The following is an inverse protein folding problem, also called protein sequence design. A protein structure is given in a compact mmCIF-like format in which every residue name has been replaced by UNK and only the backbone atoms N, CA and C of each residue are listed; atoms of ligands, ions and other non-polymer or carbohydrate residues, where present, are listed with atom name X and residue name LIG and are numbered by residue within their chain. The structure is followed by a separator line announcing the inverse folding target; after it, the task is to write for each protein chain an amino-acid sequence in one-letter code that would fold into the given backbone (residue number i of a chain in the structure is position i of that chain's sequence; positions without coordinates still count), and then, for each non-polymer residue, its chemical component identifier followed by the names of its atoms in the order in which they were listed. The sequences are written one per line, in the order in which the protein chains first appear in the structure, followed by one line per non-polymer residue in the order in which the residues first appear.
data_IF_671254303713
#
_entry.id   IF_671254303713
#
_cell.length_a   1.000
_cell.length_b   1.000
_cell.length_c   1.000
_cell.angle_alpha   90.00
_cell.angle_beta   90.00
_cell.angle_gamma   90.00
#
_symmetry.space_group_name_H-M   'P 1'
#
loop_
_entity.id
_entity.type
_entity.pdbx_description
1 polymer ?
#
# COMPACT_ATOMS: atom_id res chain seq x y z
N UNK A 1 -12.69 1.52 -16.16
CA UNK A 1 -11.90 1.01 -15.46
C UNK A 1 -12.31 0.40 -14.05
N UNK A 2 -11.59 -0.43 -13.47
CA UNK A 2 -12.11 -0.64 -11.96
C UNK A 2 -10.64 -1.52 -11.50
N UNK A 3 -10.90 -1.41 -9.77
CA UNK A 3 -9.74 -1.10 -8.82
C UNK A 3 -8.98 -2.74 -9.32
N UNK A 4 -9.88 -4.08 -10.00
CA UNK A 4 -9.39 -5.20 -10.21
C UNK A 4 -9.41 -5.46 -11.77
N UNK A 5 -8.92 -4.17 -12.33
CA UNK A 5 -8.31 -4.27 -13.71
C UNK A 5 -6.83 -4.36 -13.82
N UNK A 6 -6.29 -3.82 -12.54
CA UNK A 6 -4.63 -3.11 -12.14
C UNK A 6 -4.49 -4.54 -11.44
N UNK A 7 -3.11 -4.89 -11.55
CA UNK A 7 -2.03 -5.41 -11.28
C UNK A 7 -1.63 -5.36 -9.94
N UNK A 8 -2.20 -6.15 -8.67
CA UNK A 8 -1.88 -6.11 -7.22
C UNK A 8 -0.57 -7.48 -6.95
N UNK A 9 0.38 -6.88 -6.49
CA UNK A 9 0.69 -7.93 -5.62
C UNK A 9 0.06 -8.38 -4.53
N UNK A 10 -0.52 -9.58 -4.59
CA UNK A 10 -1.07 -10.17 -3.30
C UNK A 10 -0.30 -10.71 -2.10
N UNK A 11 0.38 -12.06 -2.67
CA UNK A 11 0.84 -12.67 -1.43
C UNK A 11 1.86 -13.26 -1.81
N UNK A 12 3.11 -13.51 -1.30
CA UNK A 12 4.25 -14.19 -1.27
C UNK A 12 4.40 -15.74 -2.14
N UNK A 13 5.07 -15.33 -3.48
CA UNK A 13 4.98 -16.68 -3.87
C UNK A 13 5.51 -17.87 -3.65
N UNK A 14 6.51 -17.81 -2.30
CA UNK A 14 6.99 -19.08 -1.82
C UNK A 14 6.29 -19.25 -0.54
N UNK A 15 5.44 -18.73 0.17
CA UNK A 15 4.37 -19.41 0.94
C UNK A 15 3.21 -19.91 0.16
N UNK A 16 2.96 -19.59 -0.54
CA UNK A 16 1.71 -20.39 -1.23
C UNK A 16 2.32 -21.72 -1.80
N UNK A 17 2.01 -22.55 -0.57
CA UNK A 17 2.09 -23.71 -0.85
C UNK A 17 0.87 -24.93 -1.68
N UNK A 18 1.17 -25.95 -1.40
CA UNK A 18 -0.17 -26.99 -1.72
C UNK A 18 -1.73 -26.77 -1.19
N UNK A 19 -1.76 -26.23 0.07
CA UNK A 19 -2.98 -25.80 0.90
C UNK A 19 -3.37 -24.41 -0.41
N UNK A 20 -4.89 -24.42 0.20
CA UNK A 20 -5.23 -23.14 -0.65
C UNK A 20 -5.55 -21.91 0.46
N UNK A 21 -5.02 -20.70 -0.19
CA UNK A 21 -5.17 -19.60 0.70
C UNK A 21 -6.27 -18.66 0.14
N UNK A 22 -7.12 -17.85 1.29
CA UNK A 22 -8.11 -16.86 1.08
C UNK A 22 -6.95 -15.79 1.54
N UNK A 23 -7.32 -14.36 0.36
CA UNK A 23 -7.32 -13.47 0.55
C UNK A 23 -8.22 -12.20 0.68
N UNK A 24 -7.72 -11.37 1.12
CA UNK A 24 -8.61 -10.54 0.66
C UNK A 24 -8.30 -9.27 -0.13
N UNK A 25 -8.82 -8.22 -0.69
CA UNK A 25 -8.60 -7.02 -1.91
C UNK A 25 -9.70 -6.75 -2.30
N UNK A 26 -10.09 -5.40 -2.31
CA UNK A 26 -10.72 -4.18 -2.51
C UNK A 26 -12.41 -5.17 -2.26
N UNK A 27 -12.22 -5.44 -0.81
CA UNK A 27 -13.42 -6.08 0.20
C UNK A 27 -13.62 -7.69 -0.97
N UNK A 28 -13.28 -7.68 -1.88
CA UNK A 28 -13.39 -9.46 -2.05
C UNK A 28 -12.45 -10.28 -1.38
N UNK A 29 -13.27 -11.41 -1.15
CA UNK A 29 -12.68 -12.62 -0.41
C UNK A 29 -11.96 -13.44 -1.86
N UNK A 30 -11.11 -14.10 -2.30
CA UNK A 30 -10.36 -14.54 -3.21
C UNK A 30 -9.43 -16.03 -2.67
N UNK A 31 -9.84 -17.05 -3.58
CA UNK A 31 -8.71 -17.97 -3.43
C UNK A 31 -7.71 -17.93 -4.22
N UNK A 32 -6.20 -18.13 -3.47
CA UNK A 32 -4.91 -18.45 -4.34
C UNK A 32 -4.73 -19.87 -3.93
N UNK A 33 -4.29 -20.82 -5.44
CA UNK A 33 -3.98 -22.05 -5.37
C UNK A 33 -3.08 -22.73 -6.26
N UNK A 34 -1.88 -23.56 -6.07
CA UNK A 34 -1.24 -23.90 -7.28
C UNK A 34 -1.81 -25.75 -7.53
N UNK A 35 -2.09 -25.61 -9.13
CA UNK A 35 -2.70 -26.93 -9.35
C UNK A 35 -1.92 -26.87 -10.75
N UNK A 36 -1.70 -27.97 -11.61
CA UNK A 36 -0.55 -28.17 -12.66
C UNK A 36 0.39 -27.20 -12.80
N UNK A 37 1.36 -26.62 -11.66
CA UNK A 37 2.55 -26.06 -11.97
C UNK A 37 2.11 -24.52 -12.46
N UNK A 38 0.57 -23.82 -12.22
CA UNK A 38 -0.13 -22.83 -12.33
C UNK A 38 -0.66 -22.15 -11.29
N UNK A 39 -0.55 -20.78 -11.37
CA UNK A 39 -1.13 -19.74 -9.94
C UNK A 39 -2.55 -19.84 -10.73
N UNK A 40 -3.77 -20.60 -9.37
CA UNK A 40 -4.77 -20.41 -9.96
C UNK A 40 -5.34 -18.82 -8.94
N UNK A 41 -6.07 -18.28 -9.30
CA UNK A 41 -6.83 -17.54 -8.58
C UNK A 41 -8.78 -17.10 -8.81
N UNK A 42 -9.35 -17.74 -7.86
CA UNK A 42 -10.73 -17.58 -7.87
C UNK A 42 -11.47 -16.80 -6.85
N UNK A 43 -12.59 -16.58 -7.44
CA UNK A 43 -13.63 -16.07 -6.06
C UNK A 43 -14.13 -17.27 -4.80
N UNK A 44 -13.18 -16.60 -3.67
CA UNK A 44 -13.84 -17.78 -2.41
C UNK A 44 -14.56 -18.15 -1.87
N UNK A 45 -15.67 -18.39 -2.97
CA UNK A 45 -16.79 -18.95 -2.86
C UNK A 45 -17.32 -19.81 -4.09
N UNK A 46 -17.78 -21.09 -3.27
CA UNK A 46 -18.11 -22.01 -4.28
C UNK A 46 -19.38 -21.57 -4.63
N UNK A 47 -19.79 -21.53 -6.24
CA UNK A 47 -21.23 -21.36 -6.63
C UNK A 47 -22.62 -22.36 -6.24
N UNK A 48 -22.08 -23.45 -5.68
CA UNK A 48 -22.98 -24.33 -5.60
C UNK A 48 -23.65 -24.28 -4.11
N UNK A 49 -22.93 -23.84 -2.99
CA UNK A 49 -23.35 -23.31 -1.95
C UNK A 49 -22.71 -22.45 -0.89
N UNK A 50 -22.11 -21.64 -1.31
CA UNK A 50 -21.00 -20.64 -1.38
C UNK A 50 -19.89 -20.48 -0.01
N UNK A 51 -19.78 -22.45 -0.12
CA UNK A 51 -18.77 -22.15 0.99
C UNK A 51 -17.49 -22.04 0.17
N UNK A 52 -16.65 -21.50 1.13
CA UNK A 52 -15.24 -20.74 1.17
C UNK A 52 -14.10 -21.84 0.15
N UNK A 53 -14.22 -21.61 -0.65
CA UNK A 53 -12.69 -22.47 -1.90
C UNK A 53 -11.31 -22.71 -1.12
N UNK A 54 -11.06 -21.74 -0.32
CA UNK A 54 -9.94 -21.48 0.55
C UNK A 54 -10.17 -22.87 1.60
N UNK A 55 -11.05 -23.67 2.28
CA UNK A 55 -11.41 -24.59 3.00
C UNK A 55 -11.39 -25.92 2.16
N UNK A 56 -11.25 -25.61 0.85
CA UNK A 56 -10.87 -26.73 0.27
C UNK A 56 -9.31 -27.74 0.48
N UNK A 57 -8.97 -28.41 -0.66
CA UNK A 57 -8.07 -28.76 -1.18
C UNK A 57 -7.80 -29.23 -2.88
N UNK A 58 -6.10 -29.26 -3.30
CA UNK A 58 -5.94 -29.11 -4.10
C UNK A 58 -6.23 -30.43 -4.66
N UNK A 59 -6.89 -31.23 -5.91
CA UNK A 59 -6.64 -32.73 -6.40
C UNK A 59 -6.42 -32.34 -7.99
N UNK A 60 -4.98 -33.15 -7.90
CA UNK A 60 -4.46 -32.90 -9.31
C UNK A 60 -4.72 -31.42 -9.91
N UNK A 61 -5.03 -31.42 -10.93
CA UNK A 61 -4.96 -29.92 -11.46
C UNK A 61 -6.53 -29.35 -11.03
N UNK A 62 -6.99 -29.38 -9.97
CA UNK A 62 -8.25 -28.46 -9.70
C UNK A 62 -8.23 -28.40 -8.31
N UNK A 63 -9.06 -27.41 -7.74
CA UNK A 63 -9.04 -26.93 -6.06
C UNK A 63 -10.53 -27.35 -6.39
N UNK A 64 -10.67 -28.46 -5.04
CA UNK A 64 -11.77 -29.07 -4.56
C UNK A 64 -12.70 -28.57 -3.21
N UNK A 65 -13.72 -28.11 -3.71
CA UNK A 65 -14.66 -27.55 -2.64
C UNK A 65 -14.96 -28.72 -1.40
N UNK A 66 -14.70 -28.14 -0.59
CA UNK A 66 -14.52 -29.36 1.15
C UNK A 66 -15.84 -29.53 0.93
N UNK A 67 -17.18 -29.07 0.61
CA UNK A 67 -18.21 -29.20 0.97
C UNK A 67 -18.77 -30.23 0.30
N UNK A 68 -19.29 -30.31 -1.13
CA UNK A 68 -19.72 -31.47 -2.14
C UNK A 68 -18.64 -31.71 -3.08
N UNK A 69 -17.10 -31.67 -2.89
CA UNK A 69 -16.56 -32.20 -3.39
C UNK A 69 -16.29 -31.76 -5.27
N UNK A 70 -17.23 -30.53 -5.21
CA UNK A 70 -17.06 -29.50 -6.80
C UNK A 70 -15.51 -29.26 -7.12
N UNK A 71 -15.45 -29.56 -8.14
CA UNK A 71 -14.09 -29.40 -8.62
C UNK A 71 -13.94 -27.95 -9.48
N UNK A 72 -13.07 -26.80 -9.55
CA UNK A 72 -12.93 -26.39 -10.31
C UNK A 72 -11.39 -25.53 -10.70
N UNK A 73 -11.16 -25.56 -12.36
CA UNK A 73 -9.69 -25.16 -12.34
C UNK A 73 -9.33 -23.59 -12.33
N UNK A 74 -8.03 -23.10 -12.87
CA UNK A 74 -7.54 -21.97 -12.99
C UNK A 74 -8.53 -20.93 -13.30
N UNK A 75 -8.95 -21.12 -14.54
CA UNK A 75 -9.89 -20.63 -15.22
C UNK A 75 -11.96 -20.06 -14.35
N UNK A 76 -11.85 -21.01 -13.17
CA UNK A 76 -13.10 -21.07 -13.10
C UNK A 76 -14.08 -22.14 -12.97
N UNK A 77 -13.95 -22.67 -14.34
CA UNK A 77 -14.67 -24.02 -14.52
C UNK A 77 -14.35 -25.17 -13.68
N UNK A 78 -16.03 -25.44 -13.06
CA UNK A 78 -16.59 -26.16 -12.35
C UNK A 78 -17.06 -27.47 -12.96
N UNK A 79 -17.09 -28.70 -12.08
CA UNK A 79 -17.70 -29.63 -12.50
C UNK A 79 -18.17 -30.12 -11.09
N UNK A 80 -19.38 -30.79 -10.98
CA UNK A 80 -20.12 -31.41 -10.16
C UNK A 80 -20.06 -32.76 -10.49
N UNK A 81 -19.32 -33.57 -9.31
CA UNK A 81 -19.24 -35.33 -9.08
C UNK A 81 -20.74 -35.84 -9.31
N UNK A 82 -21.92 -35.37 -8.72
CA UNK A 82 -23.25 -36.10 -8.95
C UNK A 82 -23.98 -35.39 -9.77
N UNK A 83 -23.77 -34.62 -10.45
CA UNK A 83 -24.43 -34.18 -12.20
C UNK A 83 -23.34 -33.75 -12.97
N UNK A 84 -22.29 -34.40 -13.62
CA UNK A 84 -21.03 -34.45 -14.65
C UNK A 84 -21.60 -33.26 -15.61
N UNK A 85 -22.76 -33.31 -16.61
CA UNK A 85 -23.09 -32.31 -16.96
C UNK A 85 -23.72 -30.85 -16.76
N UNK A 86 -23.65 -30.18 -15.50
CA UNK A 86 -24.12 -29.10 -15.34
C UNK A 86 -22.71 -28.41 -15.09
N UNK A 87 -23.12 -26.95 -16.13
CA UNK A 87 -22.21 -26.22 -16.09
C UNK A 87 -21.93 -25.34 -15.15
N UNK A 88 -20.70 -25.11 -14.12
CA UNK A 88 -20.11 -24.12 -13.33
C UNK A 88 -19.40 -23.21 -13.28
N UNK A 89 -19.04 -21.81 -12.96
CA UNK A 89 -18.31 -21.21 -13.24
C UNK A 89 -18.02 -20.43 -11.95
N UNK A 90 -16.92 -20.13 -11.59
CA UNK A 90 -16.35 -19.95 -10.63
C UNK A 90 -15.90 -17.98 -11.14
N UNK A 91 -16.14 -16.94 -10.45
CA UNK A 91 -15.58 -15.61 -10.84
C UNK A 91 -13.51 -16.17 -10.62
N UNK A 92 -12.81 -15.93 -11.99
CA UNK A 92 -11.65 -15.72 -11.93
C UNK A 92 -10.91 -14.75 -12.00
N UNK A 93 -9.59 -14.65 -11.45
CA UNK A 93 -8.99 -13.48 -12.23
C UNK A 93 -7.86 -14.26 -12.86
N UNK A 94 -7.11 -13.15 -13.39
CA UNK A 94 -5.88 -13.76 -13.93
C UNK A 94 -4.27 -13.32 -12.67
N UNK A 95 -3.42 -14.80 -12.76
CA UNK A 95 -2.59 -14.31 -12.11
C UNK A 95 -1.52 -15.03 -12.18
N UNK A 96 -0.17 -13.89 -11.83
CA UNK A 96 1.30 -14.66 -12.74
C UNK A 96 2.17 -14.20 -11.66
N UNK A 97 3.36 -14.90 -11.79
CA UNK A 97 4.40 -14.84 -10.23
C UNK A 97 5.29 -14.25 -11.06
N UNK A 98 5.50 -12.68 -10.49
CA UNK A 98 6.68 -11.71 -10.61
C UNK A 98 7.26 -11.59 -9.37
N UNK A 99 8.86 -11.46 -9.44
CA UNK A 99 9.35 -10.72 -8.07
C UNK A 99 9.05 -11.03 -6.98
N UNK A 100 8.88 -12.50 -6.95
CA UNK A 100 8.82 -13.46 -5.64
C UNK A 100 7.51 -13.34 -4.95
N UNK A 101 6.57 -12.90 -5.90
CA UNK A 101 5.25 -12.46 -5.38
C UNK A 101 4.04 -13.16 -6.67
N UNK A 102 2.84 -13.22 -5.98
CA UNK A 102 1.67 -13.74 -7.08
C UNK A 102 1.07 -12.55 -7.02
N UNK A 103 0.91 -11.77 -7.83
CA UNK A 103 -0.29 -10.96 -8.97
C UNK A 103 -1.21 -11.19 -9.13
N UNK A 104 -2.22 -10.07 -9.08
CA UNK A 104 -3.42 -10.57 -9.25
C UNK A 104 -4.42 -9.04 -10.04
N UNK A 105 -5.07 -9.43 -11.24
CA UNK A 105 -5.94 -8.88 -11.87
C UNK A 105 -7.59 -9.08 -12.36
N UNK A 106 -8.21 -8.76 -12.80
CA UNK A 106 -9.73 -9.20 -13.15
C UNK A 106 -9.20 -9.69 -14.61
N UNK A 107 -9.98 -10.83 -15.16
CA UNK A 107 -9.55 -11.69 -16.07
C UNK A 107 -9.90 -10.67 -17.30
N UNK A 108 -9.23 -11.03 -18.08
CA UNK A 108 -9.42 -9.86 -19.54
C UNK A 108 -9.26 -8.37 -19.67
N UNK A 109 -8.85 -7.76 -18.21
CA UNK A 109 -8.00 -6.47 -18.36
C UNK A 109 -7.14 -6.89 -18.91
N UNK A 110 -6.52 -4.95 -19.66
CA UNK A 110 -5.59 -5.24 -20.59
C UNK A 110 -4.55 -4.23 -20.16
N UNK A 111 -4.47 -3.80 -18.38
CA UNK A 111 -3.53 -2.94 -17.79
C UNK A 111 -2.50 -3.62 -18.24
N UNK A 112 -1.59 -2.62 -18.31
CA UNK A 112 -0.13 -2.91 -18.28
C UNK A 112 0.48 -3.30 -16.85
N UNK A 113 1.55 -4.64 -16.74
CA UNK A 113 2.02 -5.12 -15.26
C UNK A 113 3.37 -3.67 -15.08
N UNK A 114 3.28 -3.29 -13.75
CA UNK A 114 3.85 -2.55 -13.74
C UNK A 114 5.70 -2.41 -13.72
N UNK A 115 6.25 -1.37 -13.88
CA UNK A 115 8.01 -1.67 -14.71
C UNK A 115 8.39 -1.22 -13.39
N UNK A 116 9.17 -1.90 -13.22
CA UNK A 116 10.34 -1.73 -12.49
C UNK A 116 11.75 -1.60 -13.11
N UNK A 117 12.33 0.11 -12.85
CA UNK A 117 13.18 0.52 -13.99
C UNK A 117 14.73 0.35 -12.33
N UNK A 118 15.30 -0.65 -12.67
CA UNK A 118 16.08 -1.21 -11.51
C UNK A 118 17.68 -1.71 -12.43
N UNK A 119 17.72 -1.12 -13.50
CA UNK A 119 19.13 -1.40 -14.07
C UNK A 119 20.31 -0.60 -13.04
N UNK A 120 21.18 -1.04 -12.74
CA UNK A 120 22.04 -1.03 -12.00
C UNK A 120 22.23 -0.87 -10.08
N UNK A 121 20.69 -1.09 -10.38
CA UNK A 121 19.92 -1.34 -8.19
C UNK A 121 20.12 -3.01 -8.84
N UNK A 122 20.53 -3.28 -6.81
CA UNK A 122 20.57 -5.44 -6.51
C UNK A 122 19.12 -4.96 -5.45
N UNK A 123 18.49 -6.63 -5.91
CA UNK A 123 17.38 -6.37 -4.79
C UNK A 123 17.87 -6.83 -3.64
N UNK A 124 17.33 -6.33 -3.09
CA UNK A 124 17.13 -6.58 -1.50
C UNK A 124 16.26 -7.00 -0.45
N UNK A 125 15.00 -7.15 -0.80
CA UNK A 125 13.83 -7.49 -0.19
C UNK A 125 12.86 -7.44 -0.06
N UNK A 126 11.67 -8.26 0.53
CA UNK A 126 10.10 -7.76 -0.09
C UNK A 126 10.21 -7.54 1.57
N UNK A 127 8.79 -6.61 1.57
CA UNK A 127 8.38 -6.45 3.32
C UNK A 127 6.65 -6.07 2.71
N UNK A 128 5.89 -6.94 3.84
CA UNK A 128 4.74 -6.91 3.95
C UNK A 128 4.11 -5.83 5.31
N UNK A 129 3.23 -4.88 5.24
CA UNK A 129 2.46 -4.50 6.42
C UNK A 129 1.26 -4.13 6.18
N UNK A 130 -0.15 -4.52 7.27
CA UNK A 130 -1.09 -3.86 6.95
C UNK A 130 -1.29 -2.74 8.11
N UNK A 131 -1.92 -2.09 7.42
CA UNK A 131 -2.31 -0.69 7.89
C UNK A 131 -4.11 -0.36 8.06
N UNK A 132 -4.30 -0.44 9.77
CA UNK A 132 -5.46 0.00 9.78
C UNK A 132 -6.14 0.98 9.72
N UNK A 133 -6.46 1.77 8.45
CA UNK A 133 -6.14 3.10 7.57
C UNK A 133 -6.85 2.76 5.93
N UNK A 134 -7.87 3.47 5.62
CA UNK A 134 -8.08 3.83 4.33
C UNK A 134 -7.29 3.81 3.17
N UNK A 135 -6.68 3.35 2.02
CA UNK A 135 -5.59 3.50 1.05
C UNK A 135 -5.28 5.51 0.69
N UNK A 136 -6.24 6.15 0.82
CA UNK A 136 -6.08 7.50 1.00
C UNK A 136 -4.97 7.70 1.78
N UNK A 137 -5.62 7.62 3.60
CA UNK A 137 -4.76 7.63 4.66
C UNK A 137 -3.22 7.40 4.32
N UNK A 138 -3.19 5.92 4.31
CA UNK A 138 -1.91 5.44 4.29
C UNK A 138 -1.11 5.82 3.26
N UNK A 139 -1.75 6.49 2.13
CA UNK A 139 -0.83 6.82 1.07
C UNK A 139 -0.57 8.14 1.01
N UNK A 140 -1.45 9.21 1.50
CA UNK A 140 -0.97 10.56 2.27
C UNK A 140 0.39 10.56 3.20
N UNK A 141 0.39 9.69 4.44
CA UNK A 141 1.45 9.11 4.81
C UNK A 141 2.80 8.38 4.65
N UNK A 142 2.42 7.99 3.41
CA UNK A 142 3.95 7.99 2.10
C UNK A 142 3.81 8.72 1.62
N UNK A 143 3.37 10.43 1.48
CA UNK A 143 3.96 10.93 0.02
C UNK A 143 3.60 12.46 0.81
N UNK A 144 4.17 12.20 1.70
CA UNK A 144 4.43 13.50 2.37
C UNK A 144 5.97 13.57 3.17
N UNK A 145 6.63 14.66 3.57
CA UNK A 145 7.55 14.61 4.37
C UNK A 145 8.00 14.95 6.04
N UNK A 146 6.33 15.63 6.15
CA UNK A 146 6.71 17.19 7.58
C UNK A 146 6.64 15.85 8.93
N UNK A 147 6.48 14.49 8.54
CA UNK A 147 6.83 13.59 9.55
C UNK A 147 7.44 13.14 10.05
N UNK A 148 8.37 13.03 9.05
CA UNK A 148 9.77 12.40 9.01
C UNK A 148 10.73 13.02 10.39
N UNK A 149 10.47 13.96 10.85
CA UNK A 149 12.06 14.30 11.83
C UNK A 149 11.72 13.89 13.30
N UNK A 150 9.89 13.60 13.32
CA UNK A 150 9.72 12.92 14.34
C UNK A 150 9.31 11.65 14.63
N UNK A 151 8.66 11.38 13.67
CA UNK A 151 8.62 10.12 13.04
C UNK A 151 9.58 8.67 13.26
N UNK A 152 9.85 9.13 11.88
CA UNK A 152 11.34 8.07 11.87
C UNK A 152 12.51 8.26 12.75
N UNK A 153 13.54 7.01 12.51
CA UNK A 153 14.65 7.44 13.42
C UNK A 153 15.85 7.17 12.42
N UNK A 154 16.16 6.71 11.24
CA UNK A 154 16.96 7.13 10.32
C UNK A 154 16.86 8.18 9.10
N UNK A 155 15.75 8.05 8.09
CA UNK A 155 15.22 8.84 7.37
C UNK A 155 14.62 9.90 7.91
N UNK A 156 15.20 10.98 7.22
CA UNK A 156 14.05 12.31 7.22
C UNK A 156 15.22 13.58 7.56
N UNK A 157 14.57 14.57 7.52
CA UNK A 157 14.85 16.30 7.30
C UNK A 157 15.47 16.77 9.09
N UNK A 158 16.14 17.57 9.28
CA UNK A 158 16.59 18.23 10.31
C UNK A 158 15.21 18.87 10.77
N UNK A 159 14.61 18.46 11.97
CA UNK A 159 13.20 19.57 12.56
C UNK A 159 13.27 20.89 12.48
N UNK A 160 14.72 21.66 13.18
CA UNK A 160 14.41 23.13 13.06
C UNK A 160 14.90 24.34 11.86
N UNK A 161 15.12 23.06 10.75
CA UNK A 161 15.48 23.01 9.70
C UNK A 161 14.84 23.03 8.44
N UNK A 162 13.62 22.42 8.63
CA UNK A 162 12.85 21.74 7.94
C UNK A 162 11.79 23.18 6.82
N UNK A 163 12.34 24.05 7.31
CA UNK A 163 11.86 25.36 6.57
C UNK A 163 12.86 25.95 4.91
N UNK A 164 13.89 24.63 5.34
CA UNK A 164 14.95 24.74 4.31
C UNK A 164 14.83 23.42 3.05
N UNK A 165 14.36 22.67 3.43
CA UNK A 165 13.47 21.63 2.70
C UNK A 165 12.70 22.09 1.25
N UNK A 166 13.50 21.88 0.09
CA UNK A 166 12.97 21.99 -1.07
C UNK A 166 12.14 21.49 -1.33
N UNK A 167 10.70 21.52 -2.00
CA UNK A 167 9.76 20.67 -2.47
C UNK A 167 9.24 20.65 -3.97
N UNK A 168 9.34 19.99 -5.31
CA UNK A 168 8.60 20.18 -6.37
C UNK A 168 7.96 19.39 -6.75
N UNK A 169 6.39 19.75 -7.34
CA UNK A 169 5.69 18.98 -7.65
C UNK A 169 5.41 18.70 -9.25
N UNK A 170 5.68 17.87 -9.61
CA UNK A 170 5.08 17.72 -11.53
C UNK A 170 3.86 16.62 -11.72
N UNK A 171 3.22 16.88 -11.90
CA UNK A 171 2.10 16.30 -12.68
C UNK A 171 2.27 16.18 -14.09
N UNK A 172 1.38 14.66 -14.13
CA UNK A 172 1.32 13.98 -15.37
C UNK A 172 -0.52 13.48 -15.62
N UNK A 173 -0.63 12.98 -16.61
CA UNK A 173 -2.05 12.41 -16.70
C UNK A 173 -2.39 11.17 -15.76
N UNK A 174 -0.99 10.37 -15.70
CA UNK A 174 -1.01 9.07 -15.21
C UNK A 174 0.28 8.93 -13.89
N UNK A 175 0.82 9.92 -13.54
CA UNK A 175 1.43 9.85 -12.35
C UNK A 175 1.19 11.77 -12.00
N UNK A 176 2.05 11.44 -10.14
CA UNK A 176 2.30 12.71 -9.26
C UNK A 176 3.68 12.36 -8.99
N UNK A 177 4.94 13.22 -9.02
CA UNK A 177 6.21 13.36 -8.77
C UNK A 177 6.33 14.31 -7.92
N UNK A 178 6.86 13.80 -6.57
CA UNK A 178 7.22 14.41 -5.53
C UNK A 178 8.70 14.54 -5.38
N UNK A 179 9.26 15.87 -5.47
CA UNK A 179 10.91 15.92 -5.00
C UNK A 179 11.16 16.62 -3.78
N UNK A 180 11.51 16.05 -3.03
CA UNK A 180 11.77 16.73 -1.52
C UNK A 180 13.55 16.70 -1.59
N UNK A 181 14.01 18.18 -0.94
CA UNK A 181 15.80 17.61 -0.87
C UNK A 181 16.01 18.79 0.30
N UNK A 182 16.51 18.61 1.58
CA UNK A 182 17.28 19.31 2.19
C UNK A 182 17.55 18.75 3.67
N UNK A 183 18.14 19.35 4.75
CA UNK A 183 19.15 18.67 5.60
C UNK A 183 18.96 17.59 6.34
N UNK A 184 19.23 16.41 6.15
CA UNK A 184 19.66 15.32 6.80
C UNK A 184 19.72 15.27 8.13
N UNK A 185 18.74 14.84 8.94
CA UNK A 185 18.35 14.84 10.72
C UNK A 185 19.99 14.09 10.89
N UNK A 186 20.31 13.94 12.36
CA UNK A 186 21.14 13.20 12.73
C UNK A 186 20.91 12.05 12.82
N UNK A 187 21.91 10.78 12.33
CA UNK A 187 21.66 9.37 12.46
C UNK A 187 22.78 8.91 12.78
N UNK A 188 22.44 7.31 13.30
CA UNK A 188 23.50 6.68 13.85
C UNK A 188 24.33 6.74 13.38
N UNK A 189 25.80 6.50 14.07
CA UNK A 189 27.19 6.76 13.31
C UNK A 189 27.63 5.68 12.29
N UNK A 190 27.39 4.41 12.63
CA UNK A 190 26.95 3.41 12.28
C UNK A 190 26.45 3.34 10.77
N UNK A 191 25.41 3.63 10.57
CA UNK A 191 24.41 4.10 9.21
C UNK A 191 25.01 4.95 8.42
N UNK A 192 25.30 6.03 9.32
CA UNK A 192 26.14 7.52 8.38
C UNK A 192 27.44 6.32 7.76
N UNK A 193 28.28 5.27 8.11
CA UNK A 193 29.31 4.93 7.91
C UNK A 193 29.27 3.81 6.33
N UNK A 194 28.00 3.18 7.04
CA UNK A 194 27.73 2.38 5.68
C UNK A 194 27.11 2.59 4.59
N UNK A 195 26.34 3.97 4.68
CA UNK A 195 25.96 4.52 3.93
C UNK A 195 26.70 5.47 3.04
N UNK A 196 27.79 6.14 3.73
CA UNK A 196 28.40 7.17 3.05
C UNK A 196 28.00 8.59 3.59
N UNK A 197 27.19 8.20 4.18
CA UNK A 197 26.93 9.86 4.54
C UNK A 197 27.22 10.50 5.35
N UNK A 198 27.46 11.48 5.19
CA UNK A 198 28.34 12.63 5.90
C UNK A 198 27.35 13.79 7.00
N UNK A 199 27.89 14.15 7.79
CA UNK A 199 27.38 15.40 8.80
C UNK A 199 26.74 16.57 7.67
N UNK A 200 25.56 17.17 7.29
CA UNK A 200 25.69 18.32 6.42
C UNK A 200 25.42 18.05 4.83
N UNK A 201 25.21 16.63 4.49
CA UNK A 201 24.93 16.39 3.48
C UNK A 201 23.55 16.41 3.19
N UNK A 202 22.96 16.61 1.72
CA UNK A 202 21.59 16.66 2.13
C UNK A 202 21.02 15.51 1.36
N UNK A 203 19.77 15.20 2.31
CA UNK A 203 18.97 14.15 2.07
C UNK A 203 17.38 14.46 0.83
N UNK A 204 17.71 13.59 0.23
CA UNK A 204 16.96 13.88 -1.38
C UNK A 204 15.61 12.57 -1.00
N UNK A 205 14.59 13.23 -0.87
CA UNK A 205 13.39 12.03 -1.42
C UNK A 205 12.57 12.39 -2.22
N UNK A 206 12.94 11.53 -3.32
CA UNK A 206 11.93 11.97 -4.42
C UNK A 206 11.39 10.71 -4.99
N UNK A 207 9.99 10.66 -4.80
CA UNK A 207 9.12 9.70 -5.00
C UNK A 207 8.05 9.71 -6.75
N UNK A 208 7.92 9.11 -6.73
CA UNK A 208 6.50 8.80 -8.71
C UNK A 208 5.22 7.94 -7.41
N UNK A 209 4.47 8.70 -7.71
CA UNK A 209 3.00 7.93 -7.42
C UNK A 209 2.77 7.83 -8.89
N UNK A 210 1.49 6.12 -8.88
CA UNK A 210 0.93 6.01 -10.36
C UNK A 210 -0.12 5.27 -9.51
N UNK A 211 -0.72 5.75 -10.56
CA UNK A 211 -2.54 4.70 -9.88
C UNK A 211 -3.03 3.40 -10.96
N UNK A 212 -1.99 3.04 -11.41
CA UNK A 212 -2.55 1.73 -12.20
C UNK A 212 -1.59 1.00 -12.25
N UNK A 213 -1.83 0.01 -10.63
CA UNK A 213 -2.00 -0.31 -9.83
C UNK A 213 -1.96 1.58 -8.88
N UNK A 214 -2.38 1.55 -7.44
CA UNK A 214 -1.38 2.66 -6.80
C UNK A 214 -0.02 2.13 -6.44
N UNK A 215 0.52 2.71 -6.63
CA UNK A 215 2.14 2.45 -5.69
C UNK A 215 3.31 4.07 -6.07
N UNK A 216 3.93 4.16 -5.20
CA UNK A 216 4.58 5.11 -5.43
C UNK A 216 6.18 3.94 -5.33
N UNK A 217 6.99 4.79 -6.38
CA UNK A 217 8.78 4.57 -6.64
C UNK A 217 9.19 5.37 -6.17
N UNK A 218 10.33 5.43 -4.99
CA UNK A 218 11.24 6.39 -4.08
C UNK A 218 12.45 6.08 -4.59
N UNK A 219 12.78 7.45 -4.96
CA UNK A 219 14.38 7.28 -4.95
C UNK A 219 15.19 8.39 -3.92
N UNK A 220 15.37 7.80 -2.67
CA UNK A 220 16.12 8.18 -1.80
C UNK A 220 17.48 8.02 -1.85
N UNK A 221 18.48 8.84 -1.67
CA UNK A 221 20.15 9.21 -1.85
C UNK A 221 20.50 10.54 -1.19
N UNK A 222 21.78 10.38 -1.23
CA UNK A 222 22.54 11.85 -0.42
C UNK A 222 23.26 12.66 -1.27
N UNK A 223 23.03 13.74 -1.06
CA UNK A 223 24.27 14.76 -2.38
C UNK A 223 24.85 15.54 -1.62
N UNK A 224 25.64 16.49 -1.93
CA UNK A 224 26.79 17.08 -1.26
C UNK A 224 26.04 18.56 -1.31
N UNK A 225 25.79 19.46 -0.46
CA UNK A 225 24.81 20.97 -0.64
C UNK A 225 25.32 21.74 -1.10
N UNK A 226 26.73 21.54 -1.59
CA UNK A 226 26.95 22.74 -2.56
C UNK A 226 27.01 22.76 -3.77
N UNK A 227 27.32 20.88 -4.25
CA UNK A 227 27.70 20.88 -5.43
C UNK A 227 26.50 20.03 -6.14
N UNK A 228 25.25 19.80 -5.72
CA UNK A 228 24.58 18.77 -5.38
C UNK A 228 24.89 17.21 -5.97
N UNK A 229 26.28 16.75 -6.45
CA UNK A 229 26.81 15.68 -6.50
C UNK A 229 26.13 14.84 -5.31
N UNK A 230 25.63 13.25 -6.27
CA UNK A 230 24.77 12.18 -5.61
C UNK A 230 26.25 11.45 -4.91
N UNK A 231 25.94 11.25 -3.54
CA UNK A 231 27.19 10.30 -3.28
C UNK A 231 26.44 9.26 -2.06
N UNK A 232 27.48 8.27 -1.97
CA UNK A 232 26.67 6.86 -1.03
C UNK A 232 25.94 5.97 -2.03
N UNK A 233 25.36 5.60 -1.32
CA UNK A 233 24.31 3.90 -1.57
C UNK A 233 23.16 4.37 -1.71
N UNK A 234 22.10 4.45 -3.14
CA UNK A 234 21.36 4.90 -3.28
C UNK A 234 20.01 4.00 -3.43
N UNK A 235 18.82 4.30 -2.45
CA UNK A 235 17.75 3.53 -2.43
C UNK A 235 16.91 3.56 -3.28
N UNK A 236 16.68 2.52 -4.36
CA UNK A 236 14.68 2.50 -5.30
C UNK A 236 13.82 2.01 -4.29
N UNK A 237 13.07 1.95 -4.16
CA UNK A 237 11.87 0.93 -3.16
C UNK A 237 10.61 1.48 -3.61
N UNK A 238 9.54 0.33 -4.31
CA UNK A 238 8.03 0.31 -4.80
C UNK A 238 7.43 0.22 -3.72
N UNK A 239 6.71 0.53 -3.14
CA UNK A 239 5.56 0.56 -2.17
C UNK A 239 4.20 0.15 -2.79
N UNK A 240 3.38 -0.43 -3.05
CA UNK A 240 2.27 -0.81 -3.91
C UNK A 240 0.91 -0.40 -2.18
N UNK A 241 0.17 0.28 -2.41
CA UNK A 241 -0.96 0.00 -1.67
C UNK A 241 -1.83 -0.82 -1.99
N UNK A 242 -2.53 -1.36 -1.46
CA UNK A 242 -3.68 -2.99 -1.72
C UNK A 242 -4.81 -2.47 -0.90
N UNK A 243 -5.67 -1.59 -1.19
CA UNK A 243 -6.97 -1.68 -0.04
C UNK A 243 -7.58 -3.14 -0.39
N UNK A 244 -7.56 -3.99 0.90
CA UNK A 244 -8.15 -5.20 1.51
C UNK A 244 -9.80 -5.05 1.53
N UNK A 245 -9.90 -3.37 2.45
CA UNK A 245 -11.71 -2.99 2.52
C UNK A 245 -11.12 -1.55 2.62
N UNK A 246 -12.10 -0.99 2.82
CA UNK A 246 -12.89 0.74 2.95
C UNK A 246 -11.75 0.85 4.37
N UNK A 247 -11.12 -0.26 5.49
CA UNK A 247 -10.70 0.30 6.67
C UNK A 247 -9.38 -0.05 6.48
N UNK A 248 -9.13 -1.34 5.82
CA UNK A 248 -6.97 -1.69 5.72
C UNK A 248 -6.80 -1.66 4.36
N UNK A 249 -5.73 -1.26 4.82
CA UNK A 249 -4.42 -1.28 3.69
C UNK A 249 -3.47 -2.23 3.67
N UNK A 250 -3.01 -2.77 2.70
CA UNK A 250 -1.69 -3.72 2.99
C UNK A 250 -0.71 -2.83 1.89
N UNK A 251 0.36 -2.53 2.63
CA UNK A 251 1.65 -2.36 1.88
C UNK A 251 2.63 -3.40 1.65
N UNK A 252 2.71 -3.44 0.02
CA UNK A 252 3.82 -4.67 -0.25
C UNK A 252 4.86 -3.31 -1.00
N UNK A 253 6.15 -3.86 0.17
CA UNK A 253 7.06 -2.94 -0.26
C UNK A 253 8.61 -3.91 -1.00
N UNK A 254 9.08 -3.49 -2.03
CA UNK A 254 9.83 -4.07 -2.99
C UNK A 254 11.56 -3.44 -2.91
N UNK A 255 12.48 -3.37 -1.93
CA UNK A 255 13.75 -2.29 -2.03
C UNK A 255 14.77 -3.16 -2.66
N UNK A 256 15.15 -2.45 -3.19
CA UNK A 256 16.59 -2.19 -4.24
C UNK A 256 17.49 -1.19 -3.67
N UNK A 257 19.06 -1.52 -3.98
CA UNK A 257 20.08 -0.69 -3.59
C UNK A 257 21.17 -0.32 -4.74
N UNK A 258 20.86 0.20 -4.83
CA UNK A 258 22.32 0.70 -5.61
C UNK A 258 23.44 1.26 -4.72
N UNK A 259 24.83 0.25 -4.71
CA UNK A 259 26.14 0.31 -3.66
C UNK A 259 26.68 2.04 -3.94
N UNK A 260 27.30 2.14 -3.53
CA UNK A 260 27.99 3.45 -3.07
C UNK A 260 29.57 3.15 -4.15
N UNK A 261 29.90 3.92 -5.20
CA UNK A 261 30.67 3.61 -5.98
C UNK A 261 32.28 3.39 -5.52
N UNK A 262 31.99 4.17 -4.40
CA UNK A 262 33.64 4.19 -3.91
C UNK A 262 33.54 3.26 -2.77
N UNK A 263 32.18 2.27 -2.42
CA UNK A 263 31.80 1.67 -0.66
C UNK A 263 33.05 0.78 -0.49
N UNK A 264 33.50 0.10 -1.49
CA UNK A 264 34.44 -0.87 -1.35
C UNK A 264 33.52 -2.12 -0.28
N UNK A 265 34.25 -2.42 0.54
CA UNK A 265 33.85 -3.52 1.57
C UNK A 265 32.39 -3.66 1.89
N UNK A 266 31.97 -1.77 2.24
CA UNK A 266 30.64 -1.59 2.99
C UNK A 266 30.13 -2.08 2.20
N UNK A 267 29.81 -2.00 1.02
CA UNK A 267 28.64 -1.92 0.04
C UNK A 267 28.45 -3.86 0.13
N UNK A 268 29.34 -4.64 0.48
CA UNK A 268 28.74 -6.16 0.68
C UNK A 268 27.98 -6.31 2.24
N UNK A 269 28.19 -5.39 3.17
CA UNK A 269 27.58 -5.38 4.30
C UNK A 269 25.99 -4.43 4.09
N UNK A 270 25.43 -3.86 2.70
CA UNK A 270 24.64 -3.19 2.52
C UNK A 270 23.63 -4.59 1.80
N UNK A 271 23.99 -5.34 1.54
CA UNK A 271 23.33 -6.65 1.24
C UNK A 271 22.56 -7.66 1.84
N UNK A 272 22.61 -7.27 3.23
CA UNK A 272 22.22 -8.35 4.49
C UNK A 272 20.75 -8.07 4.61
N UNK A 273 20.23 -9.28 4.29
CA UNK A 273 18.82 -9.16 4.75
C UNK A 273 18.41 -8.08 6.06
N UNK A 274 19.35 -8.21 6.85
CA UNK A 274 19.37 -7.12 8.25
C UNK A 274 19.03 -5.96 8.22
N UNK A 275 19.54 -5.11 6.69
CA UNK A 275 19.35 -4.10 6.57
C UNK A 275 17.59 -3.74 6.23
N UNK A 276 16.89 -4.81 5.12
CA UNK A 276 15.68 -4.72 5.21
C UNK A 276 15.05 -4.39 6.40
N UNK A 277 15.25 -5.37 7.68
CA UNK A 277 14.38 -5.20 9.15
C UNK A 277 14.54 -3.56 9.28
N UNK A 278 15.53 -3.00 8.85
CA UNK A 278 15.87 -1.37 9.20
C UNK A 278 14.67 -0.56 8.54
N UNK A 279 14.02 -0.63 7.31
CA UNK A 279 13.38 0.05 6.53
C UNK A 279 11.68 -0.80 7.22
N UNK A 280 12.10 -1.98 7.56
CA UNK A 280 11.17 -2.60 7.83
C UNK A 280 10.59 -1.59 9.54
N UNK A 281 11.35 -1.41 9.76
CA UNK A 281 10.71 -0.73 11.50
C UNK A 281 10.15 0.51 11.39
N UNK A 282 11.03 1.46 10.20
CA UNK A 282 10.60 2.98 9.58
C UNK A 282 9.07 2.52 9.13
N UNK A 283 8.77 1.61 8.51
CA UNK A 283 7.32 1.41 8.20
C UNK A 283 6.56 0.88 9.22
N UNK A 284 7.08 0.67 10.28
CA UNK A 284 6.31 0.60 12.24
C UNK A 284 5.88 1.27 12.56
N UNK A 285 6.93 2.39 12.08
CA UNK A 285 6.22 3.38 12.44
C UNK A 285 5.57 4.15 12.17
N UNK A 286 5.26 4.42 11.35
CA UNK A 286 4.49 5.36 10.11
C UNK A 286 3.14 4.27 10.36
N UNK A 287 3.16 3.29 10.75
CA UNK A 287 1.99 2.10 11.13
C UNK A 287 1.58 2.73 12.65
N UNK A 288 2.11 2.79 13.70
CA UNK A 288 2.08 3.12 14.83
C UNK A 288 0.98 4.64 14.84
N UNK A 289 1.86 5.47 14.21
CA UNK A 289 1.39 6.80 13.79
C UNK A 289 0.43 6.83 13.16
N UNK A 290 -0.52 6.83 11.99
CA UNK A 290 -2.03 6.10 11.42
C UNK A 290 -2.51 5.75 12.48
N UNK A 291 -2.45 4.36 13.32
CA UNK A 291 -2.99 4.10 14.33
C UNK A 291 -4.19 5.34 15.54
N UNK A 292 -2.98 6.40 15.77
CA UNK A 292 -3.13 7.16 16.79
C UNK A 292 -3.99 8.61 16.13
N UNK A 293 -4.24 7.97 14.83
CA UNK A 293 -4.91 9.28 14.19
C UNK A 293 -6.62 9.38 14.83
N UNK A 294 -7.29 10.28 15.02
CA UNK A 294 -8.27 10.68 15.82
C UNK A 294 -9.19 10.37 14.82
N UNK A 295 -9.35 10.49 13.45
CA UNK A 295 -10.32 10.55 12.47
C UNK A 295 -9.43 10.09 11.37
N UNK A 296 -9.70 9.25 10.35
CA UNK A 296 -9.59 8.62 9.39
C UNK A 296 -10.28 8.46 7.95
N UNK A 297 -11.08 9.41 8.07
CA UNK A 297 -11.91 9.68 6.85
C UNK A 297 -11.07 9.82 5.86
N UNK A 298 -11.03 9.74 4.57
CA UNK A 298 -10.64 9.42 3.64
C UNK A 298 -10.67 10.86 2.46
N UNK A 299 -11.66 12.08 3.09
CA UNK A 299 -11.63 13.26 2.81
C UNK A 299 -10.89 14.01 2.97
N UNK A 300 -10.68 15.34 3.07
CA UNK A 300 -9.51 16.25 3.18
C UNK A 300 -10.21 17.40 3.83
N UNK A 301 -11.41 17.63 3.19
CA UNK A 301 -12.61 18.71 4.19
C UNK A 301 -12.09 18.94 5.88
N UNK A 302 -11.87 20.03 5.81
CA UNK A 302 -11.83 21.02 7.21
C UNK A 302 -9.83 20.26 7.89
N UNK A 303 -9.01 19.59 7.57
CA UNK A 303 -8.03 19.90 7.00
C UNK A 303 -7.43 21.25 7.01
N UNK A 304 -6.00 21.35 7.82
CA UNK A 304 -4.79 22.63 7.42
C UNK A 304 -3.67 22.28 7.01
N UNK A 305 -3.67 21.98 5.79
CA UNK A 305 -2.90 21.65 4.80
C UNK A 305 -1.68 22.22 4.89
N UNK A 306 -0.73 21.70 4.74
CA UNK A 306 1.18 22.40 5.18
C UNK A 306 1.63 22.66 3.23
N UNK A 307 2.35 23.37 3.86
CA UNK A 307 3.18 23.08 1.48
C UNK A 307 3.54 21.55 1.31
N UNK A 308 4.03 20.27 2.12
CA UNK A 308 3.84 19.24 2.15
C UNK A 308 2.87 18.57 1.29
N UNK A 309 1.81 19.22 1.83
CA UNK A 309 0.26 18.44 1.59
C UNK A 309 -0.19 19.03 -0.03
N UNK A 310 0.28 19.26 -0.79
CA UNK A 310 -0.20 19.90 -1.68
C UNK A 310 -0.87 18.82 -2.94
N UNK A 311 -0.17 17.80 -2.65
CA UNK A 311 -0.69 16.52 -3.74
C UNK A 311 -1.85 15.43 -3.19
N UNK A 312 -2.52 15.83 -1.78
CA UNK A 312 -3.39 14.94 -1.42
C UNK A 312 -4.25 14.95 -1.92
N UNK A 313 -4.98 16.12 -2.33
CA UNK A 313 -6.37 16.59 -2.89
C UNK A 313 -6.30 15.56 -4.69
N UNK A 314 -5.21 16.07 -5.08
CA UNK A 314 -4.88 15.54 -6.85
C UNK A 314 -4.51 14.02 -6.57
N UNK A 315 -4.25 12.85 -5.57
CA UNK A 315 -4.41 11.51 -5.18
C UNK A 315 -5.58 11.06 -4.83
N UNK A 316 -6.45 12.15 -4.49
CA UNK A 316 -7.68 11.35 -4.20
C UNK A 316 -8.48 11.43 -5.62
N UNK A 317 -8.17 12.37 -6.66
CA UNK A 317 -8.84 12.45 -7.48
C UNK A 317 -8.11 11.53 -8.13
N UNK A 318 -7.08 11.01 -8.51
CA UNK A 318 -6.43 10.13 -9.12
C UNK A 318 -7.21 8.74 -8.71
N UNK A 319 -6.79 8.72 -7.81
CA UNK A 319 -7.72 7.42 -7.41
C UNK A 319 -9.21 6.98 -7.90
N UNK A 320 -9.85 7.96 -7.71
CA UNK A 320 -11.37 7.51 -8.49
C UNK A 320 -11.29 7.56 -9.95
N UNK A 321 -10.49 8.28 -10.21
CA UNK A 321 -10.37 8.55 -12.22
C UNK A 321 -10.25 7.41 -12.25
N UNK A 322 -8.68 7.38 -12.09
CA UNK A 322 -7.52 6.29 -12.71
C UNK A 322 -7.72 4.43 -11.96
N UNK A 323 -7.86 4.51 -10.59
CA UNK A 323 -7.74 3.11 -10.09
C UNK A 323 -9.09 2.51 -9.39
N UNK A 324 -10.45 3.54 -9.57
CA UNK A 324 -11.28 2.79 -8.94
C UNK A 324 -12.73 3.19 -10.44
N UNK A 325 -11.90 4.12 -11.61
CA UNK A 325 -12.38 4.08 -12.93
C UNK A 325 -13.68 4.99 -12.33
N UNK A 326 -14.20 6.30 -11.68
CA UNK A 326 -15.09 6.60 -11.31
C UNK A 326 -14.91 7.94 -12.47
N UNK A 327 -16.21 8.56 -12.49
CA UNK A 327 -16.01 10.35 -12.97
C UNK A 327 -16.52 10.99 -11.88
N UNK A 328 -15.43 12.06 -12.13
CA UNK A 328 -16.08 13.03 -11.44
C UNK A 328 -17.42 13.66 -10.48
N UNK A 329 -18.39 13.67 -11.57
CA UNK A 329 -19.76 13.54 -10.99
C UNK A 329 -20.21 12.14 -9.88
N UNK A 330 -19.65 11.21 -10.16
CA UNK A 330 -20.20 10.09 -9.09
C UNK A 330 -19.08 9.72 -7.94
N UNK A 331 -18.20 11.00 -7.93
CA UNK A 331 -17.34 10.84 -6.46
C UNK A 331 -17.88 11.81 -5.43
N UNK A 332 -18.67 12.97 -6.21
CA UNK A 332 -19.45 13.98 -5.32
C UNK A 332 -21.01 13.00 -4.50
N UNK A 333 -20.95 12.49 -5.61
CA UNK A 333 -22.39 11.58 -4.68
C UNK A 333 -22.01 10.87 -3.61
N UNK A 334 -21.14 9.96 -3.68
CA UNK A 334 -20.62 9.08 -2.35
C UNK A 334 -20.52 9.75 -1.41
N UNK A 335 -19.62 11.44 -0.93
CA UNK A 335 -19.70 11.92 0.12
C UNK A 335 -20.79 12.63 0.81
N UNK A 336 -21.72 12.86 -0.31
CA UNK A 336 -23.27 13.18 0.52
C UNK A 336 -23.93 12.36 1.38
N UNK A 337 -23.71 10.75 1.73
CA UNK A 337 -24.41 10.16 2.09
C UNK A 337 -24.08 9.25 3.37
N UNK A 338 -23.95 10.04 4.37
CA UNK A 338 -24.30 9.16 5.86
C UNK A 338 -24.22 10.50 7.05
N UNK A 339 -24.97 10.98 6.77
CA UNK A 339 -25.34 12.05 8.07
C UNK A 339 -26.91 11.92 8.51
N UNK A 340 -27.44 10.83 9.18
CA UNK A 340 -28.87 11.44 9.59
C UNK A 340 -28.81 12.06 10.51
N UNK A 341 -29.86 12.97 10.48
CA UNK A 341 -30.10 14.29 11.80
C UNK A 341 -30.52 13.30 12.89
N UNK A 342 -29.55 13.65 13.88
CA UNK A 342 -30.13 13.06 15.58
C UNK A 342 -31.12 14.43 15.84
N UNK A 343 -31.90 13.76 16.14
CA UNK A 343 -33.30 14.67 16.73
C UNK A 343 -33.10 14.75 17.44
N UNK A 344 -33.06 16.30 18.38
CA UNK A 344 -32.91 17.26 19.04
C UNK A 344 -33.78 16.60 20.36
N UNK A 345 -33.53 15.60 21.19
CA UNK A 345 -34.39 15.78 22.09
C UNK A 345 -34.60 17.20 23.10
N UNK A 346 -35.95 17.82 23.41
CA UNK A 346 -35.78 19.44 24.19
C UNK A 346 -35.53 18.32 25.36
N UNK A 347 -34.28 19.13 26.35
CA UNK A 347 -34.03 19.23 27.36
C UNK A 347 -35.00 19.83 28.25
N UNK A 348 -35.69 19.42 29.24
CA UNK A 348 -36.92 20.34 29.85
C UNK A 348 -36.30 20.97 31.02
N UNK A 349 -37.11 21.89 31.41
CA UNK A 349 -36.59 23.19 32.14
C UNK A 349 -36.54 22.54 33.37
N UNK A 350 -35.29 22.92 34.39
CA UNK A 350 -34.87 22.87 35.98
C UNK A 350 -35.90 23.08 36.77
N UNK A 351 -36.73 23.13 37.21
CA UNK A 351 -37.37 23.52 38.48
C UNK A 351 -36.45 24.90 40.07
N UNK A 352 -37.17 25.60 39.84
CA UNK A 352 -35.85 26.32 40.94
C UNK A 352 -36.48 26.01 42.40
N UNK A 353 -35.00 26.01 43.31
CA UNK A 353 -35.38 25.26 44.67
C UNK A 353 -35.93 26.30 45.49
N UNK A 354 -36.96 25.53 46.46
CA UNK A 354 -37.88 26.34 47.21
C UNK A 354 -36.60 27.10 48.94
N UNK A 355 -37.31 28.19 48.62
CA UNK A 355 -36.53 28.90 50.02
C UNK A 355 -36.92 28.19 51.55
N UNK A 356 -36.63 27.67 51.84
CA UNK A 356 -36.56 27.27 53.73
C UNK A 356 -36.56 28.37 54.62
N UNK A 357 -37.52 28.54 55.34
CA UNK A 357 -37.81 29.61 56.26
C UNK A 357 -37.34 28.74 57.64
N UNK A 358 -37.07 29.46 58.69
CA UNK A 358 -36.54 28.70 59.89
C UNK A 358 -37.59 28.65 60.84
N UNK A 359 -37.51 28.01 61.63
CA UNK A 359 -38.24 27.80 62.88
C UNK A 359 -37.29 26.62 63.67
#
# INVERSE_FOLDING_TARGET
MSAFDHWHPVYEASKLSAKPVGIRLNDRQIVLFRAGGRVGALDDCCPHRRMRLSQGQVVGERLQCRYHAWTFDCAGAGESPGTPKLHAQAGCYEATERHDWIWIRAAGARTAFPEFAVDGYRFVGTLAHTFNAPLEIVLDNFTEVEHTPTTHALLGYELTRMHEVETRVEVTDHSVRVYNGGPQKQIPPLVSFLFGIRPGDKFVDDWTTRFSPVYSCYDQYWADPTTQAEKGARWRIYVFFNPLDDQRTQLVTFAYLRPDPHGGWRNWLLFKRSLLWLVGREIVLDQQMLELLADKSPGIEGMKLSRFDKVLGLHRARIEQLYRGRTTDEAGANGAGTSRPQSATQLGADPQPAEAEAS
#
